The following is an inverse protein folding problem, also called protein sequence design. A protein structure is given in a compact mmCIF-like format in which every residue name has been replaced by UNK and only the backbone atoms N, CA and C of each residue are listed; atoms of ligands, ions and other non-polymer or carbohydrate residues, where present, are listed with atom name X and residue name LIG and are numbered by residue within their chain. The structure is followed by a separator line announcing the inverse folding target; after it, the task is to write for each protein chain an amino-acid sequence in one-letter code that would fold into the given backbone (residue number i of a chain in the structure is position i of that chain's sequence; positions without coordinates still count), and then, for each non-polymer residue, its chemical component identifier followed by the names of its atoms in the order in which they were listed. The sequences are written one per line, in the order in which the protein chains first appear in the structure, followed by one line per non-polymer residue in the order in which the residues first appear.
data_IF_021236876174
#
_entry.id   IF_021236876174
#
_cell.length_a   1.000
_cell.length_b   1.000
_cell.length_c   1.000
_cell.angle_alpha   90.00
_cell.angle_beta   90.00
_cell.angle_gamma   90.00
#
_symmetry.space_group_name_H-M   'P 1'
#
loop_
_entity.id
_entity.type
_entity.pdbx_description
1 polymer ?
#
# COMPACT_ATOMS: atom_id res chain seq x y z
N UNK A 1 -18.67 -21.72 -0.11
CA UNK A 1 -19.13 -21.16 1.25
C UNK A 1 -20.75 -21.43 1.48
N UNK A 2 -20.92 -21.83 2.66
CA UNK A 2 -21.94 -21.95 3.54
C UNK A 2 -22.77 -20.65 3.57
N UNK A 3 -24.18 -20.48 3.28
CA UNK A 3 -24.81 -19.30 3.80
C UNK A 3 -24.15 -18.53 4.59
N UNK A 4 -24.26 -18.79 6.15
CA UNK A 4 -23.58 -18.27 7.53
C UNK A 4 -22.07 -18.19 7.11
N UNK A 5 -21.20 -18.03 5.94
CA UNK A 5 -19.77 -18.18 6.04
C UNK A 5 -20.14 -16.43 5.07
N UNK A 6 -21.05 -16.82 4.07
CA UNK A 6 -21.52 -15.23 3.31
C UNK A 6 -21.74 -14.27 4.14
N UNK A 7 -22.84 -14.65 5.08
CA UNK A 7 -23.65 -13.40 5.53
C UNK A 7 -22.51 -12.78 6.80
N UNK A 8 -21.60 -13.87 7.56
CA UNK A 8 -20.30 -13.21 8.19
C UNK A 8 -19.12 -12.22 7.24
N UNK A 9 -19.09 -12.51 6.29
CA UNK A 9 -17.99 -12.34 5.75
C UNK A 9 -18.98 -10.40 5.08
N UNK A 10 -20.26 -10.81 4.79
CA UNK A 10 -20.63 -9.54 4.31
C UNK A 10 -20.58 -8.26 5.58
N UNK A 11 -21.20 -9.08 6.67
CA UNK A 11 -21.21 -8.26 7.80
C UNK A 11 -19.99 -7.31 7.93
N UNK A 12 -19.00 -8.60 8.28
CA UNK A 12 -17.91 -7.81 8.70
C UNK A 12 -16.99 -6.50 7.87
N UNK A 13 -17.10 -6.93 6.12
CA UNK A 13 -17.55 -5.75 5.53
C UNK A 13 -18.37 -4.45 5.29
N UNK A 14 -19.35 -4.56 5.65
CA UNK A 14 -20.04 -3.58 5.93
C UNK A 14 -19.71 -2.72 7.26
N UNK A 15 -19.09 -3.01 8.14
CA UNK A 15 -18.19 -2.71 9.48
C UNK A 15 -17.48 -1.75 8.88
N UNK A 16 -16.46 -2.56 7.92
CA UNK A 16 -15.48 -2.04 7.55
C UNK A 16 -15.45 -0.62 7.03
N UNK A 17 -16.68 -0.91 6.05
CA UNK A 17 -17.01 0.43 5.29
C UNK A 17 -17.06 1.39 6.34
N UNK A 18 -18.32 1.39 7.57
CA UNK A 18 -18.91 2.07 8.05
C UNK A 18 -17.59 2.54 9.34
N UNK A 19 -16.96 2.19 9.42
CA UNK A 19 -15.33 2.11 10.33
C UNK A 19 -14.73 3.29 9.20
N UNK A 20 -14.26 2.94 8.30
CA UNK A 20 -13.97 3.59 7.09
C UNK A 20 -14.18 4.92 6.87
N UNK A 21 -15.59 5.09 5.98
CA UNK A 21 -16.14 5.89 6.10
C UNK A 21 -16.19 7.30 7.84
N UNK A 22 -16.42 6.44 8.62
CA UNK A 22 -16.35 7.37 9.98
C UNK A 22 -15.10 8.05 9.80
N UNK A 23 -14.05 7.56 9.66
CA UNK A 23 -12.93 8.01 9.95
C UNK A 23 -12.31 9.13 8.62
N UNK A 24 -13.13 8.76 7.50
CA UNK A 24 -12.54 10.11 6.44
C UNK A 24 -13.57 10.92 6.73
N UNK A 25 -15.02 10.81 7.02
CA UNK A 25 -15.86 12.13 7.49
C UNK A 25 -15.59 12.58 8.65
N UNK A 26 -14.45 12.35 9.98
CA UNK A 26 -14.12 13.08 10.58
C UNK A 26 -12.73 14.10 9.70
N UNK A 27 -12.15 13.19 9.04
CA UNK A 27 -11.35 14.17 8.54
C UNK A 27 -11.84 15.38 8.04
N UNK A 28 -13.10 15.26 7.25
CA UNK A 28 -13.23 16.55 6.79
C UNK A 28 -14.62 17.68 7.40
N UNK A 29 -14.67 16.79 8.72
CA UNK A 29 -16.25 17.36 10.03
C UNK A 29 -15.14 18.13 10.80
N UNK A 30 -14.19 17.86 11.09
CA UNK A 30 -12.63 18.84 11.77
C UNK A 30 -11.48 19.35 11.31
N UNK A 31 -11.62 19.44 9.79
CA UNK A 31 -10.42 20.11 8.91
C UNK A 31 -9.13 19.70 8.61
N UNK A 32 -9.32 18.60 9.21
CA UNK A 32 -8.19 17.55 9.40
C UNK A 32 -7.34 17.95 7.70
N UNK A 33 -5.86 18.95 8.07
CA UNK A 33 -5.20 18.94 6.74
C UNK A 33 -4.70 18.03 6.43
N UNK A 34 -4.51 17.64 4.99
CA UNK A 34 -4.73 16.25 4.55
C UNK A 34 -4.62 16.67 2.57
N UNK A 35 -3.87 15.68 2.12
CA UNK A 35 -3.97 15.56 0.83
C UNK A 35 -5.18 15.54 -0.25
N UNK A 36 -6.32 15.09 0.73
CA UNK A 36 -7.38 15.31 0.05
C UNK A 36 -8.00 16.29 -0.18
N UNK A 37 -7.83 17.57 0.68
CA UNK A 37 -8.33 18.82 0.27
C UNK A 37 -7.62 19.42 -1.17
N UNK A 38 -6.07 18.93 -0.88
CA UNK A 38 -5.21 19.52 -1.91
C UNK A 38 -5.47 18.56 -3.05
N UNK A 39 -5.54 18.09 -3.15
CA UNK A 39 -6.26 16.88 -4.32
C UNK A 39 -7.82 17.42 -4.83
N UNK A 40 -8.02 17.85 -4.31
CA UNK A 40 -9.34 18.50 -4.40
C UNK A 40 -9.30 19.61 -5.39
N UNK A 41 -8.76 20.56 -4.83
CA UNK A 41 -8.27 21.73 -5.31
C UNK A 41 -7.76 21.54 -6.65
N UNK A 42 -6.82 20.70 -6.70
CA UNK A 42 -6.07 20.01 -8.10
C UNK A 42 -7.61 19.84 -8.95
N UNK A 43 -8.36 18.84 -8.76
CA UNK A 43 -9.09 18.76 -9.42
C UNK A 43 -10.12 20.36 -10.46
N UNK A 44 -10.28 20.90 -9.00
CA UNK A 44 -10.76 22.16 -9.80
C UNK A 44 -10.09 22.83 -10.70
N UNK A 45 -8.96 23.17 -10.39
CA UNK A 45 -7.55 23.73 -11.27
C UNK A 45 -7.53 23.07 -12.95
N UNK A 46 -7.79 21.87 -12.37
CA UNK A 46 -7.22 20.74 -13.91
C UNK A 46 -8.58 21.04 -14.82
N UNK A 47 -10.00 21.23 -14.15
CA UNK A 47 -11.56 21.55 -14.43
C UNK A 47 -10.88 22.58 -15.46
N UNK A 48 -10.80 23.84 -14.65
CA UNK A 48 -10.43 25.33 -14.85
C UNK A 48 -9.52 25.51 -16.04
N UNK A 49 -8.24 24.69 -16.00
CA UNK A 49 -7.34 25.13 -17.13
C UNK A 49 -7.66 24.12 -18.32
N UNK A 50 -8.46 23.07 -18.58
CA UNK A 50 -8.33 21.82 -19.15
C UNK A 50 -7.26 20.86 -19.32
N UNK A 51 -6.35 20.74 -18.31
CA UNK A 51 -5.52 19.93 -18.27
C UNK A 51 -5.58 19.34 -17.09
N UNK A 52 -4.97 17.71 -17.08
CA UNK A 52 -4.71 16.42 -16.27
C UNK A 52 -3.31 16.37 -15.57
N UNK A 53 -3.37 15.93 -14.21
CA UNK A 53 -2.02 15.52 -13.89
C UNK A 53 -1.65 13.66 -14.79
N UNK A 54 -0.27 13.70 -14.91
CA UNK A 54 0.14 12.58 -16.05
C UNK A 54 -0.73 11.40 -15.24
N UNK A 55 -0.65 10.99 -13.63
CA UNK A 55 -1.53 9.87 -13.09
C UNK A 55 -3.20 10.46 -13.12
N UNK A 56 -3.79 11.06 -13.77
CA UNK A 56 -4.92 11.30 -13.60
C UNK A 56 -5.72 10.49 -12.93
N UNK A 57 -5.94 8.85 -13.11
CA UNK A 57 -6.98 8.45 -13.07
C UNK A 57 -8.36 8.44 -11.73
N UNK A 58 -7.48 8.74 -10.45
CA UNK A 58 -7.67 9.09 -9.05
C UNK A 58 -9.30 10.49 -9.34
N UNK A 59 -8.24 11.15 -10.35
CA UNK A 59 -8.77 12.71 -10.10
C UNK A 59 -9.59 12.91 -11.10
N UNK A 60 -10.07 12.12 -12.22
CA UNK A 60 -11.10 11.55 -12.97
C UNK A 60 -11.58 10.68 -12.35
N UNK A 61 -11.94 10.18 -11.57
CA UNK A 61 -12.89 8.69 -10.92
C UNK A 61 -13.86 9.73 -9.60
N UNK A 62 -13.12 10.65 -9.07
CA UNK A 62 -13.40 11.95 -8.41
C UNK A 62 -14.66 12.87 -9.45
N UNK A 63 -14.29 13.18 -10.21
CA UNK A 63 -14.99 14.02 -11.24
C UNK A 63 -16.09 13.64 -11.66
N UNK A 64 -16.22 12.19 -12.02
CA UNK A 64 -17.02 11.76 -12.79
C UNK A 64 -18.29 11.50 -11.53
N UNK A 65 -17.92 10.90 -10.55
CA UNK A 65 -18.54 10.54 -9.48
C UNK A 65 -19.24 11.80 -8.77
N UNK A 66 -18.79 13.21 -8.98
CA UNK A 66 -19.24 13.66 -8.21
C UNK A 66 -20.00 14.71 -9.47
N UNK A 67 -20.69 13.99 -10.57
CA UNK A 67 -21.83 14.27 -11.85
C UNK A 67 -21.06 15.52 -12.66
N UNK A 68 -19.60 15.24 -12.79
CA UNK A 68 -18.92 16.64 -13.14
C UNK A 68 -19.13 17.89 -13.04
N UNK A 69 -18.95 18.01 -11.08
CA UNK A 69 -19.46 19.29 -10.73
C UNK A 69 -18.13 19.70 -10.28
N UNK A 70 -17.48 20.58 -10.17
CA UNK A 70 -16.06 21.18 -10.12
C UNK A 70 -16.43 22.07 -8.66
N UNK A 71 -17.09 21.94 -7.75
CA UNK A 71 -17.47 22.82 -6.72
C UNK A 71 -16.65 21.76 -5.98
N UNK A 72 -15.46 22.42 -4.93
CA UNK A 72 -14.61 21.94 -4.52
C UNK A 72 -15.40 21.08 -2.96
N UNK A 73 -16.40 21.74 -2.55
CA UNK A 73 -17.20 20.72 -1.26
C UNK A 73 -17.50 19.52 -1.49
N UNK A 74 -18.51 19.53 -3.21
CA UNK A 74 -18.73 18.26 -3.63
C UNK A 74 -17.32 17.21 -3.78
N UNK A 75 -16.34 17.56 -4.54
CA UNK A 75 -15.30 17.22 -4.75
C UNK A 75 -14.64 16.18 -3.68
N UNK A 76 -14.50 17.09 -2.74
CA UNK A 76 -14.54 16.80 -1.38
C UNK A 76 -14.91 15.19 -0.71
N UNK A 77 -16.43 15.92 -0.52
CA UNK A 77 -17.34 15.36 -0.15
C UNK A 77 -16.91 13.84 -1.30
N UNK A 78 -16.99 13.11 -2.08
CA UNK A 78 -16.88 12.42 -3.14
C UNK A 78 -15.57 11.75 -3.19
N UNK A 79 -14.53 12.25 -2.73
CA UNK A 79 -13.39 11.85 -2.19
C UNK A 79 -13.46 10.93 -1.04
N UNK A 80 -14.20 11.64 0.14
CA UNK A 80 -14.36 10.99 1.39
C UNK A 80 -15.24 9.50 1.28
N UNK A 81 -15.72 9.24 0.39
CA UNK A 81 -16.85 8.39 -0.15
C UNK A 81 -15.80 7.49 -0.60
N UNK A 82 -15.18 7.84 -1.77
CA UNK A 82 -14.55 6.89 -2.68
C UNK A 82 -13.39 6.35 -2.18
N UNK A 83 -12.41 7.41 -0.99
CA UNK A 83 -11.25 6.49 -0.60
C UNK A 83 -11.63 5.24 0.91
N UNK A 84 -12.87 5.73 1.45
CA UNK A 84 -13.62 4.57 2.15
C UNK A 84 -14.05 3.50 1.53
N UNK A 85 -14.64 3.45 0.57
CA UNK A 85 -14.46 2.30 -0.54
C UNK A 85 -13.51 1.39 -0.63
N UNK A 86 -12.19 2.31 -1.01
CA UNK A 86 -11.17 2.08 -1.43
C UNK A 86 -10.45 1.32 -0.52
N UNK A 87 -10.24 1.34 1.13
CA UNK A 87 -10.33 1.10 2.54
C UNK A 87 -11.02 -0.42 2.43
N UNK A 88 -12.43 0.12 1.90
CA UNK A 88 -13.06 -1.86 1.97
C UNK A 88 -12.54 -2.97 0.38
N UNK A 89 -12.17 -2.08 -0.20
CA UNK A 89 -11.43 -2.95 -1.48
C UNK A 89 -10.27 -3.79 -0.75
N UNK A 90 -9.52 -2.54 -0.27
CA UNK A 90 -8.19 -3.16 0.06
C UNK A 90 -8.48 -4.35 1.33
N UNK A 91 -9.18 -4.11 2.26
CA UNK A 91 -9.56 -4.96 2.94
C UNK A 91 -10.02 -6.82 2.11
N UNK A 92 -11.24 -6.34 1.46
CA UNK A 92 -11.75 -7.53 0.89
C UNK A 92 -10.52 -8.55 0.41
N UNK A 93 -10.19 -7.52 -0.82
CA UNK A 93 -8.66 -8.13 -1.15
C UNK A 93 -7.80 -9.13 -0.45
N UNK A 94 -7.32 -8.87 0.50
CA UNK A 94 -6.97 -9.34 1.51
C UNK A 94 -7.11 -10.52 2.09
N UNK A 95 -8.62 -9.98 2.72
CA UNK A 95 -9.29 -11.30 3.03
C UNK A 95 -9.22 -12.81 1.69
N UNK A 96 -9.41 -12.22 0.90
CA UNK A 96 -9.71 -13.17 -0.40
C UNK A 96 -8.04 -13.58 -0.64
N UNK A 97 -7.04 -12.51 -0.57
CA UNK A 97 -5.46 -13.29 -0.33
C UNK A 97 -5.06 -14.33 0.18
N UNK A 98 -5.12 -13.91 1.59
CA UNK A 98 -4.98 -14.57 2.85
C UNK A 98 -5.46 -16.31 2.97
N UNK A 99 -6.91 -16.21 2.45
CA UNK A 99 -7.77 -17.20 2.66
C UNK A 99 -6.80 -18.46 1.58
N UNK A 100 -7.02 -17.60 0.03
CA UNK A 100 -6.32 -18.75 -1.31
C UNK A 100 -4.71 -19.39 -0.79
N UNK A 101 -4.30 -18.56 -0.44
CA UNK A 101 -2.99 -18.85 -0.12
C UNK A 101 -2.86 -19.21 1.20
N UNK A 102 -3.28 -19.69 2.51
CA UNK A 102 -3.74 -20.38 3.31
C UNK A 102 -4.24 -21.90 2.90
N UNK A 103 -5.09 -22.24 1.68
CA UNK A 103 -5.79 -22.91 1.07
C UNK A 103 -6.46 -23.71 2.01
N UNK A 104 -7.32 -23.00 2.45
CA UNK A 104 -8.46 -23.37 4.15
C UNK A 104 -9.87 -24.41 2.85
N UNK A 105 -9.62 -24.14 2.07
CA UNK A 105 -10.65 -25.16 1.45
C UNK A 105 -10.19 -26.51 1.47
N UNK A 106 -9.06 -27.21 1.56
CA UNK A 106 -8.68 -28.33 2.39
C UNK A 106 -8.88 -28.86 3.37
N UNK A 107 -9.43 -27.65 4.21
CA UNK A 107 -9.44 -27.54 5.40
C UNK A 107 -11.20 -26.87 5.94
N UNK A 108 -12.03 -27.38 4.98
CA UNK A 108 -12.85 -26.70 4.98
C UNK A 108 -14.14 -26.88 5.30
N UNK A 109 -14.45 -27.49 6.71
CA UNK A 109 -16.04 -27.51 7.61
C UNK A 109 -15.50 -26.50 8.57
N UNK A 110 -14.63 -25.70 8.65
CA UNK A 110 -14.15 -25.16 9.68
C UNK A 110 -14.60 -23.73 10.00
N UNK A 111 -15.59 -22.96 10.21
CA UNK A 111 -16.11 -21.80 10.24
C UNK A 111 -15.40 -20.86 11.15
N UNK A 112 -14.30 -21.10 12.05
CA UNK A 112 -13.46 -20.44 13.22
C UNK A 112 -12.69 -19.99 11.99
N UNK A 113 -11.91 -20.73 11.25
CA UNK A 113 -10.74 -20.04 10.54
C UNK A 113 -10.95 -18.85 9.26
N UNK A 114 -12.29 -18.78 9.03
CA UNK A 114 -12.77 -17.94 8.03
C UNK A 114 -12.88 -16.25 9.16
N UNK A 115 -13.24 -16.43 10.62
CA UNK A 115 -13.83 -15.36 11.23
C UNK A 115 -12.19 -15.03 11.60
N UNK A 116 -11.44 -16.04 12.11
CA UNK A 116 -10.26 -15.50 12.51
C UNK A 116 -9.25 -14.73 11.13
N UNK A 117 -9.67 -15.02 9.78
CA UNK A 117 -8.98 -13.62 9.05
C UNK A 117 -9.99 -13.02 8.18
N UNK A 118 -10.59 -12.95 8.60
CA UNK A 118 -11.92 -11.69 8.97
C UNK A 118 -11.36 -10.45 9.88
N UNK A 119 -11.13 -11.27 11.11
CA UNK A 119 -10.79 -10.28 12.80
C UNK A 119 -9.20 -9.80 12.14
N UNK A 120 -8.24 -10.82 12.08
CA UNK A 120 -6.30 -10.56 11.42
C UNK A 120 -6.86 -9.26 10.56
N UNK A 121 -7.42 -9.95 9.30
CA UNK A 121 -7.34 -8.76 8.29
C UNK A 121 -8.04 -7.38 8.23
N UNK A 122 -8.87 -7.10 9.13
CA UNK A 122 -9.43 -5.79 9.99
C UNK A 122 -8.93 -5.35 10.40
N UNK A 123 -7.63 -6.16 11.50
CA UNK A 123 -7.10 -5.06 12.58
C UNK A 123 -5.52 -4.82 12.11
N UNK A 124 -5.24 -5.51 10.42
CA UNK A 124 -4.58 -4.80 9.80
C UNK A 124 -4.70 -3.87 9.40
N UNK A 125 -5.78 -3.79 9.15
CA UNK A 125 -6.15 -1.77 8.60
C UNK A 125 -5.48 -0.72 9.47
N UNK A 126 -5.78 -1.35 11.30
CA UNK A 126 -4.95 -0.38 12.36
C UNK A 126 -3.93 -0.31 12.70
N UNK A 127 -2.83 -1.45 12.03
CA UNK A 127 -1.31 -1.59 12.45
C UNK A 127 -0.47 -0.83 11.95
N UNK A 128 -0.11 0.34 12.96
CA UNK A 128 1.07 1.08 12.27
C UNK A 128 2.48 0.83 13.18
N UNK A 129 3.87 1.55 12.76
CA UNK A 129 4.82 1.65 13.19
C UNK A 129 4.85 1.39 14.76
N UNK A 130 6.20 0.50 16.08
CA UNK A 130 5.77 0.82 17.28
C UNK A 130 5.97 2.13 17.59
N UNK A 131 5.30 2.87 18.48
CA UNK A 131 5.64 3.94 18.66
C UNK A 131 6.79 3.98 19.75
N UNK A 132 7.56 4.79 19.57
CA UNK A 132 9.25 4.83 20.85
C UNK A 132 9.24 5.91 21.25
N UNK A 133 9.94 6.24 22.38
CA UNK A 133 9.88 7.51 23.47
C UNK A 133 10.49 8.78 22.76
N UNK A 134 10.82 8.47 21.38
CA UNK A 134 11.24 9.70 20.54
C UNK A 134 10.36 10.51 20.21
N UNK A 135 9.33 9.45 19.67
CA UNK A 135 8.11 10.18 18.69
C UNK A 135 6.80 11.07 19.98
N UNK A 136 7.15 9.97 20.85
CA UNK A 136 6.41 10.75 21.57
C UNK A 136 6.95 12.60 22.35
N UNK A 137 8.30 11.96 22.61
CA UNK A 137 8.89 13.47 22.61
C UNK A 137 8.72 14.69 21.62
N UNK A 138 8.53 14.30 20.26
CA UNK A 138 8.58 15.38 18.94
C UNK A 138 7.40 14.96 18.45
N UNK A 139 6.24 14.42 18.99
CA UNK A 139 5.09 14.52 18.73
C UNK A 139 4.66 14.17 17.06
N UNK A 140 5.53 13.19 16.40
CA UNK A 140 5.34 12.73 15.45
C UNK A 140 5.49 11.63 15.38
N UNK A 141 4.63 10.84 14.81
CA UNK A 141 4.21 9.31 15.29
C UNK A 141 4.09 8.73 13.65
N UNK A 142 4.52 9.03 12.52
CA UNK A 142 4.04 8.83 11.18
C UNK A 142 5.41 9.18 10.62
N UNK A 143 6.18 10.71 10.05
CA UNK A 143 7.09 11.40 9.57
C UNK A 143 8.52 10.17 9.76
N UNK A 144 9.01 9.94 8.70
CA UNK A 144 10.26 9.11 8.48
C UNK A 144 9.95 7.39 8.79
N UNK A 145 8.73 6.73 9.01
CA UNK A 145 8.39 5.74 9.13
C UNK A 145 7.98 4.80 8.15
N UNK A 146 8.01 3.74 8.28
CA UNK A 146 7.30 2.95 7.11
C UNK A 146 6.45 2.25 6.94
N UNK A 147 5.10 2.83 7.56
CA UNK A 147 3.74 2.66 8.05
C UNK A 147 3.11 1.89 6.99
N UNK A 148 2.20 0.95 7.28
CA UNK A 148 1.53 0.20 6.40
C UNK A 148 0.14 0.71 6.17
N UNK A 149 -0.10 1.75 6.73
CA UNK A 149 -1.67 2.82 6.26
C UNK A 149 -1.42 4.00 6.26
N UNK A 150 -2.06 4.54 5.35
CA UNK A 150 -1.53 5.68 5.46
C UNK A 150 -3.09 6.21 4.95
N UNK A 151 -3.56 7.24 5.73
CA UNK A 151 -4.76 7.72 6.05
C UNK A 151 -5.14 9.45 5.56
N UNK A 152 -4.23 10.10 5.07
CA UNK A 152 -4.09 11.30 4.56
C UNK A 152 -3.51 11.83 3.18
N UNK A 153 -3.15 10.24 2.11
CA UNK A 153 -2.35 10.47 1.02
C UNK A 153 -3.53 9.93 -0.12
N UNK A 154 -4.80 10.50 -0.64
CA UNK A 154 -5.39 9.94 -1.10
C UNK A 154 -5.15 9.17 -2.64
N UNK A 155 -4.41 9.54 -2.70
CA UNK A 155 -4.02 8.67 -4.18
C UNK A 155 -3.54 7.09 -3.63
N UNK A 156 -2.31 7.19 -3.21
CA UNK A 156 -2.09 6.17 -2.24
C UNK A 156 -3.10 5.11 -1.28
N UNK A 157 -4.27 5.83 -0.92
CA UNK A 157 -5.28 4.96 -0.67
C UNK A 157 -6.14 4.54 -1.76
N UNK A 158 -6.01 5.07 -2.61
CA UNK A 158 -7.14 4.27 -3.73
C UNK A 158 -6.48 3.41 -4.71
N UNK A 159 -5.39 3.27 -4.70
CA UNK A 159 -4.21 2.63 -5.87
C UNK A 159 -3.65 1.35 -4.68
N UNK A 160 -4.11 1.18 -3.23
CA UNK A 160 -3.92 0.00 -2.45
C UNK A 160 -4.56 -1.42 -2.99
N UNK A 161 -5.87 -1.88 -2.99
CA UNK A 161 -6.66 -3.03 -3.82
C UNK A 161 -5.58 -3.21 -5.10
N UNK A 162 -5.38 -2.26 -6.24
CA UNK A 162 -4.95 -2.41 -7.20
C UNK A 162 -3.63 -2.79 -7.12
N UNK A 163 -2.72 -2.52 -6.11
CA UNK A 163 -1.53 -3.00 -5.32
C UNK A 163 -1.54 -4.44 -4.84
N UNK A 164 -2.46 -4.67 -4.11
CA UNK A 164 -2.63 -6.16 -3.56
C UNK A 164 -3.14 -7.04 -5.09
N UNK A 165 -3.77 -6.37 -6.13
CA UNK A 165 -4.20 -7.66 -6.90
C UNK A 165 -3.11 -7.83 -8.15
N UNK A 166 -2.28 -6.68 -8.53
CA UNK A 166 -1.32 -7.13 -8.94
C UNK A 166 -0.07 -7.82 -8.50
N UNK A 167 0.38 -7.82 -6.85
CA UNK A 167 0.76 -8.34 -6.46
C UNK A 167 0.75 -9.89 -6.41
N UNK A 168 -0.46 -9.98 -5.91
CA UNK A 168 -1.28 -11.26 -6.10
C UNK A 168 -1.69 -12.11 -7.54
N UNK A 169 -1.50 -11.55 -8.46
CA UNK A 169 -1.80 -12.05 -9.76
C UNK A 169 -0.18 -12.46 -10.43
N UNK A 170 0.27 -11.82 -9.61
CA UNK A 170 2.08 -11.73 -10.44
C UNK A 170 2.38 -12.89 -9.62
N UNK A 171 2.15 -13.44 -8.41
CA UNK A 171 2.70 -14.36 -7.11
C UNK A 171 1.58 -15.51 -8.15
N UNK A 172 0.44 -15.67 -8.53
CA UNK A 172 -0.33 -16.68 -8.86
C UNK A 172 -0.15 -16.98 -10.48
N UNK A 173 0.39 -16.32 -11.18
CA UNK A 173 1.15 -16.35 -11.95
C UNK A 173 2.80 -17.64 -11.97
N UNK A 174 3.69 -17.33 -11.47
CA UNK A 174 4.65 -17.64 -10.67
C UNK A 174 4.61 -19.51 -10.26
N UNK A 175 3.17 -19.42 -9.85
CA UNK A 175 2.70 -21.17 -9.20
C UNK A 175 2.25 -21.59 -10.41
N UNK A 176 1.16 -21.10 -11.09
CA UNK A 176 0.67 -21.57 -12.62
C UNK A 176 0.30 -20.67 -13.66
N UNK A 177 1.28 -20.40 -14.43
CA UNK A 177 1.19 -19.78 -15.86
C UNK A 177 0.19 -19.61 -16.21
N UNK A 178 -0.55 -18.92 -16.64
CA UNK A 178 -1.42 -18.43 -17.98
C UNK A 178 -1.36 -17.11 -18.58
N UNK A 179 -1.99 -17.03 -19.43
CA UNK A 179 -2.34 -15.82 -20.84
C UNK A 179 -3.18 -15.02 -19.76
N UNK A 180 -4.46 -15.36 -19.10
CA UNK A 180 -5.27 -15.09 -18.43
C UNK A 180 -4.97 -14.18 -17.25
N UNK A 181 -3.76 -14.39 -16.29
CA UNK A 181 -2.79 -14.04 -15.58
C UNK A 181 -1.88 -12.90 -15.92
N UNK A 182 -1.45 -13.34 -17.28
CA UNK A 182 -0.68 -12.01 -17.59
C UNK A 182 -1.42 -10.85 -17.82
N UNK A 183 -2.51 -11.55 -18.39
CA UNK A 183 -3.51 -10.21 -19.23
C UNK A 183 -3.74 -8.97 -17.72
N UNK A 184 -4.10 -9.64 -16.97
CA UNK A 184 -4.78 -9.18 -14.86
C UNK A 184 -3.46 -8.35 -14.69
N UNK A 185 -2.22 -8.65 -14.66
CA UNK A 185 -1.22 -8.44 -14.16
C UNK A 185 -1.09 -7.03 -15.56
N UNK A 186 -0.64 -7.11 -16.83
CA UNK A 186 -0.84 -5.96 -17.59
C UNK A 186 -1.64 -5.06 -16.98
N UNK A 187 -3.37 -5.11 -17.00
CA UNK A 187 -4.26 -4.35 -16.63
C UNK A 187 -3.96 -3.71 -14.94
N UNK A 188 -3.73 -4.42 -14.47
CA UNK A 188 -3.54 -3.96 -12.50
C UNK A 188 -2.36 -3.53 -12.88
N UNK A 189 -1.25 -3.97 -13.62
CA UNK A 189 -0.12 -2.39 -13.78
C UNK A 189 -0.11 -1.39 -14.91
N UNK A 190 -1.14 -1.19 -15.52
CA UNK A 190 -1.31 0.14 -15.62
C UNK A 190 -2.06 0.97 -14.88
N UNK A 191 -3.44 0.45 -13.87
CA UNK A 191 -4.35 1.07 -13.07
C UNK A 191 -3.27 1.85 -12.09
N UNK A 192 -2.41 1.00 -11.60
CA UNK A 192 -1.41 1.50 -10.54
C UNK A 192 -0.64 2.69 -10.97
N UNK A 193 0.29 2.40 -12.58
CA UNK A 193 0.56 3.78 -12.88
C UNK A 193 -0.64 4.92 -13.31
N UNK A 194 -1.60 4.46 -13.98
CA UNK A 194 -2.78 6.06 -13.65
C UNK A 194 -2.67 6.53 -12.07
N UNK A 195 -3.10 5.38 -11.65
CA UNK A 195 -3.22 6.57 -10.35
C UNK A 195 -2.18 7.08 -9.91
N UNK A 196 -0.86 6.22 -9.41
CA UNK A 196 0.29 6.21 -8.77
C UNK A 196 1.21 5.72 -9.31
N UNK A 197 2.48 5.81 -9.70
CA UNK A 197 3.34 4.75 -10.44
C UNK A 197 4.47 4.08 -9.12
N UNK A 198 4.56 4.47 -7.92
CA UNK A 198 5.13 4.23 -7.24
C UNK A 198 5.22 2.71 -7.00
N UNK A 199 4.33 2.13 -6.04
CA UNK A 199 4.52 0.48 -6.79
C UNK A 199 4.92 -0.24 -8.02
N UNK A 200 4.80 0.05 -9.38
CA UNK A 200 5.25 -0.02 -10.33
C UNK A 200 6.35 0.32 -10.53
N UNK A 201 7.46 0.97 -10.03
CA UNK A 201 8.46 1.23 -10.25
C UNK A 201 9.58 0.27 -9.05
N UNK A 202 8.97 -0.32 -7.84
CA UNK A 202 9.58 -1.42 -7.63
C UNK A 202 9.38 -2.53 -8.36
N UNK A 203 8.00 -2.86 -8.63
CA UNK A 203 7.71 -4.12 -9.30
C UNK A 203 8.20 -4.34 -10.77
N UNK A 204 8.69 -3.72 -11.23
CA UNK A 204 9.32 -3.34 -12.58
C UNK A 204 11.10 -4.13 -12.52
N UNK A 205 11.40 -3.76 -11.45
CA UNK A 205 12.68 -3.97 -10.88
C UNK A 205 12.98 -5.49 -10.06
N UNK A 206 11.69 -6.12 -9.47
CA UNK A 206 11.75 -7.13 -8.54
C UNK A 206 11.04 -8.16 -9.41
N UNK A 207 9.86 -8.24 -9.83
CA UNK A 207 9.49 -9.16 -10.76
C UNK A 207 10.15 -9.75 -11.91
N UNK A 208 11.05 -9.43 -12.53
CA UNK A 208 11.72 -9.98 -13.46
C UNK A 208 13.03 -10.53 -13.10
N UNK A 209 13.71 -10.55 -12.18
CA UNK A 209 14.40 -11.15 -10.76
C UNK A 209 13.75 -12.44 -10.23
N UNK A 210 12.35 -12.01 -10.04
CA UNK A 210 11.66 -13.66 -9.30
C UNK A 210 11.48 -14.26 -10.41
N UNK A 211 10.71 -13.55 -11.46
CA UNK A 211 10.79 -14.46 -12.78
C UNK A 211 11.72 -15.28 -13.52
N UNK A 212 13.11 -14.81 -13.27
CA UNK A 212 14.21 -15.45 -13.58
C UNK A 212 14.44 -16.46 -12.38
N UNK A 213 14.24 -16.44 -11.27
CA UNK A 213 14.73 -17.32 -10.59
C UNK A 213 13.78 -18.42 -10.60
N UNK A 214 12.17 -18.23 -11.00
CA UNK A 214 11.52 -19.48 -10.49
C UNK A 214 11.53 -20.42 -12.31
N UNK A 215 11.67 -19.70 -13.79
CA UNK A 215 11.36 -19.82 -14.53
C UNK A 215 12.83 -19.99 -15.75
N UNK A 216 14.13 -19.41 -14.90
CA UNK A 216 14.50 -18.77 -16.08
C UNK A 216 14.44 -18.12 -17.58
N UNK A 217 15.43 -18.77 -18.43
CA UNK A 217 14.66 -18.09 -19.65
C UNK A 217 13.81 -18.95 -21.01
N UNK A 218 13.06 -19.58 -19.73
CA UNK A 218 11.52 -20.10 -20.27
C UNK A 218 10.85 -19.43 -21.29
N UNK A 219 9.74 -19.84 -21.77
CA UNK A 219 8.92 -19.02 -22.61
C UNK A 219 7.57 -18.36 -21.71
N UNK A 220 7.42 -18.53 -20.44
CA UNK A 220 6.94 -17.96 -19.09
C UNK A 220 8.10 -16.90 -18.89
N UNK A 221 8.60 -16.58 -18.95
CA UNK A 221 9.90 -15.47 -18.63
C UNK A 221 9.60 -14.63 -19.76
N UNK A 222 9.99 -14.91 -20.91
CA UNK A 222 9.57 -14.51 -21.90
C UNK A 222 8.48 -13.49 -22.39
N UNK A 223 7.84 -13.78 -21.93
CA UNK A 223 5.89 -13.82 -21.66
C UNK A 223 6.16 -12.32 -20.86
N UNK A 224 6.76 -12.78 -19.42
CA UNK A 224 6.67 -11.86 -18.09
C UNK A 224 7.74 -10.69 -18.68
N UNK A 225 8.68 -10.51 -19.22
CA UNK A 225 9.54 -9.85 -19.68
C UNK A 225 8.87 -8.69 -20.46
N UNK A 226 7.89 -9.61 -21.70
CA UNK A 226 7.30 -8.42 -22.32
C UNK A 226 6.40 -7.53 -21.70
N UNK A 227 5.81 -7.93 -20.73
CA UNK A 227 4.86 -7.13 -20.03
C UNK A 227 5.41 -6.26 -19.20
N UNK A 228 6.47 -6.49 -18.65
CA UNK A 228 7.55 -5.12 -18.16
C UNK A 228 8.03 -4.62 -19.16
N UNK A 229 8.66 -4.67 -20.50
CA UNK A 229 8.61 -3.83 -21.31
C UNK A 229 7.74 -2.88 -21.68
N UNK A 230 6.27 -3.29 -21.63
CA UNK A 230 5.23 -2.17 -22.09
C UNK A 230 5.06 -1.56 -21.10
N UNK A 231 5.53 -1.94 -19.64
CA UNK A 231 5.08 -0.88 -18.23
C UNK A 231 6.11 -0.21 -18.68
N UNK A 232 7.67 -0.54 -18.87
CA UNK A 232 8.51 0.39 -19.23
C UNK A 232 8.46 1.88 -19.67
N UNK A 233 7.84 1.15 -21.39
CA UNK A 233 7.15 2.30 -21.86
C UNK A 233 6.17 3.26 -21.22
N UNK A 234 5.27 2.79 -20.74
CA UNK A 234 4.10 3.77 -19.67
C UNK A 234 4.78 4.38 -18.69
N UNK A 235 5.90 4.08 -18.05
CA UNK A 235 6.87 4.63 -16.94
C UNK A 235 7.46 5.96 -17.29
N UNK A 236 7.82 5.63 -18.83
CA UNK A 236 8.65 6.72 -19.68
C UNK A 236 7.80 7.73 -20.06
N UNK A 237 6.52 7.34 -20.96
CA UNK A 237 5.52 8.21 -20.90
C UNK A 237 5.26 9.20 -19.71
N UNK A 238 4.76 8.76 -18.50
CA UNK A 238 4.13 9.18 -17.78
C UNK A 238 5.47 10.08 -16.91
N UNK A 239 6.53 9.81 -17.03
CA UNK A 239 7.84 10.79 -16.48
C UNK A 239 8.21 11.89 -17.47
N UNK A 240 7.99 11.78 -18.99
CA UNK A 240 7.86 12.94 -20.08
C UNK A 240 6.76 13.87 -19.70
N UNK A 241 5.38 13.48 -19.64
CA UNK A 241 4.46 14.03 -19.24
C UNK A 241 4.61 14.97 -18.38
N UNK A 242 5.41 14.50 -16.95
CA UNK A 242 5.79 15.24 -15.09
C UNK A 242 6.79 15.82 -15.41
N UNK A 243 7.73 15.41 -16.30
CA UNK A 243 9.32 16.66 -16.34
C UNK A 243 9.63 17.35 -17.29
N UNK A 244 9.08 16.32 -18.57
CA UNK A 244 9.30 16.98 -19.58
C UNK A 244 8.55 17.97 -20.53
N UNK A 245 7.32 17.86 -20.45
CA UNK A 245 6.47 18.43 -21.04
C UNK A 245 5.92 19.82 -19.61
N UNK A 246 5.50 19.06 -18.29
CA UNK A 246 5.39 19.95 -17.46
C UNK A 246 4.29 20.39 -17.45
N UNK A 247 3.16 20.49 -18.20
CA UNK A 247 2.28 21.63 -18.59
C UNK A 247 1.38 21.70 -16.74
N UNK A 248 1.28 20.96 -16.67
CA UNK A 248 0.33 20.38 -15.40
C UNK A 248 0.94 20.75 -14.50
N UNK A 249 2.60 20.84 -13.94
CA UNK A 249 3.52 21.16 -13.34
C UNK A 249 3.56 22.85 -13.12
N UNK A 250 3.27 23.41 -13.92
CA UNK A 250 3.41 24.91 -14.81
C UNK A 250 2.34 25.42 -14.50
N UNK A 251 1.45 25.44 -14.35
CA UNK A 251 0.12 25.75 -13.58
C UNK A 251 0.39 25.84 -12.47
N UNK A 252 0.47 24.97 -11.67
CA UNK A 252 0.21 24.66 -9.67
C UNK A 252 1.50 25.35 -9.52
N UNK A 253 2.77 25.35 -10.07
CA UNK A 253 3.97 25.53 -9.46
C UNK A 253 4.85 27.10 -10.09
N UNK A 254 3.95 27.86 -11.15
CA UNK A 254 4.34 28.99 -11.81
C UNK A 254 5.62 28.55 -12.64
N UNK A 255 5.31 27.89 -13.58
CA UNK A 255 6.75 26.99 -14.05
C UNK A 255 7.85 26.57 -13.15
N UNK A 256 8.09 26.51 -12.29
CA UNK A 256 9.25 25.92 -11.28
C UNK A 256 9.25 24.38 -11.83
N UNK A 257 10.49 24.10 -12.04
CA UNK A 257 10.72 22.88 -12.51
C UNK A 257 11.21 22.08 -11.33
N UNK A 258 10.91 20.73 -11.26
CA UNK A 258 11.40 19.51 -10.55
C UNK A 258 12.76 19.21 -11.98
N UNK A 259 13.90 18.16 -10.89
CA UNK A 259 14.59 17.36 -11.34
C UNK A 259 14.59 15.94 -10.31
N UNK A 260 15.22 14.81 -10.91
CA UNK A 260 15.18 13.74 -9.76
C UNK A 260 17.16 13.91 -10.12
N UNK A 261 17.16 13.37 -8.35
CA UNK A 261 18.45 13.37 -8.59
C UNK A 261 18.90 11.87 -7.28
N UNK A 262 19.99 11.87 -6.90
CA UNK A 262 20.28 11.05 -6.69
C UNK A 262 21.48 11.40 -5.62
N UNK A 263 21.12 11.58 -4.30
CA UNK A 263 21.47 11.56 -2.83
C UNK A 263 21.03 10.31 -1.62
N UNK A 264 21.66 9.83 -1.04
CA UNK A 264 21.60 8.78 -0.12
C UNK A 264 20.98 9.56 1.26
N UNK A 265 19.67 9.14 1.67
CA UNK A 265 19.11 9.74 2.75
C UNK A 265 18.91 10.90 2.62
N UNK A 266 18.83 11.72 1.69
CA UNK A 266 18.74 13.22 1.74
C UNK A 266 17.21 13.82 2.32
N UNK A 267 16.46 13.39 1.82
CA UNK A 267 14.33 13.57 2.06
C UNK A 267 14.72 13.08 3.57
N UNK A 268 15.09 11.63 3.65
CA UNK A 268 14.39 10.60 4.63
C UNK A 268 15.21 11.28 6.07
N UNK A 269 16.33 12.00 5.79
CA UNK A 269 17.10 12.47 7.16
C UNK A 269 16.16 14.34 7.73
N UNK A 270 15.35 14.64 6.42
CA UNK A 270 14.42 15.65 6.61
C UNK A 270 12.92 14.94 7.91
N UNK A 271 12.48 14.02 7.61
CA UNK A 271 11.54 13.54 8.55
C UNK A 271 12.05 12.62 9.34
N UNK A 272 13.64 12.21 9.87
CA UNK A 272 13.95 10.93 10.73
C UNK A 272 15.18 11.69 11.44
N UNK A 273 14.93 11.79 12.68
CA UNK A 273 15.78 11.88 13.99
C UNK A 273 16.89 10.57 13.50
N UNK A 274 16.16 9.51 13.75
CA UNK A 274 16.76 8.01 13.88
C UNK A 274 16.75 6.82 12.62
N UNK A 275 17.08 7.21 11.31
CA UNK A 275 16.13 6.02 10.13
C UNK A 275 16.33 4.66 11.00
N UNK A 276 17.39 4.45 11.35
CA UNK A 276 17.01 3.06 12.03
C UNK A 276 16.25 2.84 13.12
N UNK A 277 16.30 3.41 14.32
CA UNK A 277 15.10 2.66 14.98
C UNK A 277 13.18 2.74 14.32
N UNK A 278 13.45 3.97 13.02
CA UNK A 278 12.18 4.35 12.50
C UNK A 278 11.63 3.02 11.60
N UNK A 279 13.00 2.46 11.05
CA UNK A 279 12.96 1.15 10.19
C UNK A 279 12.59 0.40 11.14
N UNK A 280 13.28 -0.46 12.23
CA UNK A 280 13.26 -1.40 13.14
C UNK A 280 11.70 -1.58 13.61
N UNK A 281 11.27 0.30 14.48
CA UNK A 281 9.92 0.33 14.95
C UNK A 281 9.06 -0.50 13.60
N UNK A 282 9.19 -0.08 12.11
CA UNK A 282 8.14 -0.38 11.28
C UNK A 282 7.58 -1.99 11.20
N UNK A 283 9.32 -2.98 11.29
CA UNK A 283 9.12 -3.72 10.83
C UNK A 283 9.65 -4.71 11.56
N UNK A 284 9.30 -4.63 13.04
CA UNK A 284 10.25 -5.43 14.24
C UNK A 284 8.90 -6.87 13.82
N UNK A 285 7.93 -7.11 13.90
CA UNK A 285 7.20 -8.18 13.16
C UNK A 285 7.41 -8.79 12.33
N UNK A 286 6.97 -8.12 10.68
CA UNK A 286 8.28 -9.09 9.97
C UNK A 286 9.37 -9.83 9.86
N UNK A 287 9.97 -8.88 10.49
CA UNK A 287 11.76 -9.19 10.78
C UNK A 287 11.88 -10.19 12.04
N UNK A 288 11.29 -10.93 12.63
CA UNK A 288 10.84 -11.66 13.80
C UNK A 288 9.94 -12.77 13.20
N UNK A 289 9.37 -12.66 12.26
CA UNK A 289 8.72 -13.82 11.65
C UNK A 289 9.80 -14.57 10.91
N UNK A 290 10.33 -13.18 10.10
CA UNK A 290 11.93 -13.84 9.06
C UNK A 290 12.94 -14.74 9.87
N UNK A 291 13.15 -14.31 11.24
CA UNK A 291 14.15 -15.01 12.18
C UNK A 291 13.96 -16.25 12.43
N UNK A 292 12.69 -16.15 13.04
CA UNK A 292 12.23 -17.60 13.60
C UNK A 292 12.08 -18.53 12.85
N UNK A 293 11.02 -17.97 11.57
CA UNK A 293 11.17 -18.92 10.54
C UNK A 293 12.10 -19.28 8.93
N UNK A 294 13.05 -18.75 9.88
CA UNK A 294 14.06 -18.55 8.43
C UNK A 294 14.43 -19.80 7.71
N UNK A 295 14.48 -21.29 8.44
CA UNK A 295 14.29 -22.31 7.87
C UNK A 295 13.20 -22.76 6.76
N UNK A 296 12.25 -22.37 7.12
CA UNK A 296 10.85 -22.42 6.19
C UNK A 296 10.74 -21.99 5.36
N UNK A 297 11.07 -20.18 5.17
CA UNK A 297 11.25 -19.60 4.50
C UNK A 297 12.43 -19.34 3.40
N UNK A 298 13.04 -19.77 3.39
CA UNK A 298 14.28 -19.58 2.52
C UNK A 298 14.13 -20.43 0.99
N UNK A 299 12.79 -21.16 0.99
CA UNK A 299 12.51 -21.80 -0.13
C UNK A 299 11.24 -21.41 -0.91
N UNK A 300 10.87 -20.09 -0.07
CA UNK A 300 9.86 -19.52 -0.60
C UNK A 300 9.65 -18.43 -1.83
N UNK A 301 9.32 -18.43 -2.88
CA UNK A 301 8.97 -17.39 -4.13
C UNK A 301 8.09 -16.16 -3.71
N UNK A 302 6.86 -16.61 -2.76
CA UNK A 302 6.41 -15.66 -2.34
C UNK A 302 6.90 -15.05 -1.05
N UNK A 303 7.80 -15.48 -0.03
CA UNK A 303 8.42 -14.62 0.84
C UNK A 303 9.81 -13.83 0.16
N UNK A 304 10.59 -14.37 -0.13
CA UNK A 304 11.48 -14.09 -1.43
C UNK A 304 11.11 -12.54 -2.26
N UNK A 305 10.07 -12.64 -2.55
CA UNK A 305 9.31 -11.44 -3.61
C UNK A 305 8.56 -10.72 -3.12
N UNK A 306 8.45 -10.93 -1.94
CA UNK A 306 7.52 -9.31 -0.82
C UNK A 306 8.27 -8.92 -0.16
N UNK A 307 9.61 -9.51 0.40
CA UNK A 307 10.77 -8.51 1.18
C UNK A 307 11.76 -8.05 0.06
N UNK A 308 11.99 -8.55 -1.75
CA UNK A 308 12.69 -7.84 -2.65
C UNK A 308 11.68 -7.09 -2.67
N UNK A 309 10.20 -6.45 -2.82
CA UNK A 309 9.71 -5.51 -3.31
C UNK A 309 9.94 -4.69 -1.98
N UNK A 310 10.28 -4.88 -1.07
CA UNK A 310 9.82 -3.65 0.28
C UNK A 310 11.27 -3.63 0.19
N UNK A 311 12.85 -4.27 0.28
CA UNK A 311 13.88 -3.86 0.21
C UNK A 311 14.37 -3.00 -1.21
N UNK A 312 13.96 -3.22 -2.25
CA UNK A 312 13.63 -2.50 -3.41
C UNK A 312 13.08 -0.79 -2.94
N UNK A 313 11.70 -0.46 -2.17
CA UNK A 313 10.77 0.38 -2.15
C UNK A 313 12.00 1.30 -1.01
N UNK A 314 12.33 0.75 -0.21
CA UNK A 314 13.09 1.57 1.15
C UNK A 314 14.93 1.96 -0.02
N UNK A 315 15.23 1.44 -0.60
CA UNK A 315 16.58 1.40 -1.51
C UNK A 315 16.15 2.70 -2.58
N UNK A 316 14.98 2.77 -2.99
CA UNK A 316 14.47 3.83 -3.82
C UNK A 316 14.53 4.94 -3.41
N UNK A 317 13.34 5.02 -1.67
CA UNK A 317 13.42 5.90 -1.08
C UNK A 317 14.57 6.72 -0.08
N UNK A 318 15.74 6.05 -0.27
CA UNK A 318 16.39 5.91 0.19
C UNK A 318 17.72 6.56 -0.77
N UNK A 319 18.26 6.42 -1.71
CA UNK A 319 18.54 7.11 -2.62
C UNK A 319 18.25 8.27 -3.74
N UNK A 320 16.59 8.49 -4.04
CA UNK A 320 16.27 9.10 -5.15
C UNK A 320 15.70 10.28 -4.51
N UNK A 321 15.82 11.31 -4.69
CA UNK A 321 15.08 12.86 -4.12
C UNK A 321 14.75 13.75 -5.34
N UNK A 322 13.54 14.01 -5.05
CA UNK A 322 12.75 15.01 -6.10
C UNK A 322 13.53 16.66 -5.95
N UNK A 323 14.13 17.40 -6.95
CA UNK A 323 13.99 18.78 -6.09
C UNK A 323 12.86 19.91 -7.06
N UNK A 324 13.12 20.65 -6.43
CA UNK A 324 12.31 22.00 -6.67
C UNK A 324 11.03 21.97 -5.63
N UNK A 325 9.87 22.39 -6.38
CA UNK A 325 8.28 22.82 -5.59
C UNK A 325 8.02 21.30 -4.91
N UNK A 326 8.14 20.30 -5.31
CA UNK A 326 8.05 18.99 -4.97
C UNK A 326 9.11 18.12 -3.96
N UNK A 327 10.09 18.73 -3.53
CA UNK A 327 11.13 18.53 -2.91
C UNK A 327 10.53 17.29 -1.28
N UNK A 328 10.11 18.43 -0.35
CA UNK A 328 9.21 18.00 0.39
C UNK A 328 8.03 17.01 0.70
N UNK A 329 7.99 16.81 -0.86
CA UNK A 329 6.67 15.36 -0.65
C UNK A 329 7.11 14.46 -0.83
N UNK A 330 8.23 14.03 -0.67
CA UNK A 330 9.05 12.93 -0.80
C UNK A 330 8.39 11.92 -1.78
N UNK A 331 8.30 11.73 -2.88
CA UNK A 331 7.39 11.22 -4.32
C UNK A 331 8.21 9.73 -4.42
N UNK A 332 9.48 9.82 -4.01
CA UNK A 332 9.86 8.14 -3.70
C UNK A 332 9.95 7.66 -2.52
N UNK A 333 8.95 8.03 -2.12
CA UNK A 333 8.67 6.96 -0.38
C UNK A 333 7.33 6.18 -0.64
N UNK A 334 6.63 6.86 -1.23
CA UNK A 334 5.25 6.15 -1.47
C UNK A 334 5.00 4.65 -2.08
N UNK A 335 6.29 4.33 -2.31
CA UNK A 335 5.76 2.43 -2.17
C UNK A 335 6.17 1.85 -0.89
N UNK A 336 6.46 2.25 -0.21
CA UNK A 336 7.60 1.96 0.75
C UNK A 336 5.95 1.48 1.65
N UNK A 337 5.40 2.37 2.19
CA UNK A 337 3.50 1.99 3.00
C UNK A 337 3.44 0.87 2.09
N UNK A 338 2.98 0.91 0.76
CA UNK A 338 2.45 -0.20 -0.23
C UNK A 338 2.99 -1.68 0.03
N UNK A 339 4.58 -1.93 -0.16
CA UNK A 339 5.25 -3.02 0.05
C UNK A 339 5.19 -3.40 1.48
N UNK A 340 5.68 -2.39 2.25
CA UNK A 340 5.29 -2.77 3.75
C UNK A 340 4.02 -3.60 4.54
N UNK A 341 2.32 -3.24 3.65
CA UNK A 341 1.42 -3.78 3.80
C UNK A 341 1.38 -4.89 3.37
N UNK A 342 2.09 -5.54 2.10
CA UNK A 342 1.82 -7.03 1.82
C UNK A 342 2.92 -7.16 2.58
N UNK A 343 4.30 -7.03 2.96
CA UNK A 343 5.06 -7.84 3.80
C UNK A 343 4.69 -8.78 5.16
N UNK A 344 3.75 -7.36 5.45
CA UNK A 344 3.21 -7.63 6.69
C UNK A 344 1.90 -8.83 6.67
N UNK A 345 0.91 -8.61 5.28
CA UNK A 345 0.40 -9.30 5.03
C UNK A 345 1.04 -10.99 5.21
N UNK A 346 1.62 -10.95 4.05
CA UNK A 346 2.35 -12.34 3.81
C UNK A 346 3.33 -12.92 5.03
N UNK A 347 3.79 -12.34 5.71
CA UNK A 347 4.44 -12.67 7.37
C UNK A 347 3.18 -13.24 8.25
N UNK A 348 2.61 -12.41 7.86
CA UNK A 348 0.81 -12.56 9.03
C UNK A 348 1.01 -14.44 8.56
N UNK A 349 0.43 -14.68 7.23
CA UNK A 349 -0.23 -15.34 6.42
C UNK A 349 0.93 -16.67 6.52
N UNK A 350 2.03 -16.51 6.96
CA UNK A 350 2.82 -17.61 7.07
C UNK A 350 3.31 -18.09 8.56
N UNK A 351 3.07 -17.09 9.41
CA UNK A 351 3.13 -17.62 11.08
C UNK A 351 1.27 -17.86 11.18
N UNK A 352 0.38 -17.91 10.58
CA UNK A 352 -1.27 -18.41 11.02
C UNK A 352 -0.91 -19.97 10.77
N UNK A 353 -0.33 -20.00 9.00
CA UNK A 353 -0.27 -21.58 8.24
C UNK A 353 0.54 -22.62 9.15
N UNK A 354 1.37 -21.99 9.99
CA UNK A 354 2.26 -22.89 10.82
C UNK A 354 1.31 -22.67 12.75
N UNK A 355 0.66 -22.06 12.99
CA UNK A 355 -0.06 -21.94 14.44
C UNK A 355 -1.20 -22.82 14.14
N UNK A 356 -1.69 -22.67 12.63
CA UNK A 356 -3.36 -23.98 12.73
C UNK A 356 -2.43 -24.98 12.21
N UNK A 357 -1.06 -25.37 12.41
CA UNK A 357 -0.86 -26.99 12.01
C UNK A 357 -0.67 -27.39 13.58
N UNK A 358 -0.33 -26.86 14.57
CA UNK A 358 0.11 -26.92 15.94
C UNK A 358 -1.23 -26.96 16.79
N UNK A 359 -0.86 -28.04 18.18
CA UNK A 359 -2.19 -27.92 19.07
C UNK A 359 -1.69 -27.26 20.22
N UNK A 360 -0.47 -27.17 20.37
CA UNK A 360 0.32 -26.53 21.21
C UNK A 360 1.23 -24.89 20.56
N UNK A 361 0.90 -23.68 21.65
CA UNK A 361 1.91 -22.80 21.88
C UNK A 361 2.90 -22.68 22.28
N UNK A 362 4.38 -22.35 21.64
CA UNK A 362 6.08 -22.09 22.53
C UNK A 362 5.95 -20.89 22.61
N UNK A 363 7.22 -20.53 23.44
CA UNK A 363 7.72 -19.20 23.89
C UNK A 363 8.06 -18.04 22.17
N UNK A 364 8.08 -18.56 21.05
CA UNK A 364 7.98 -17.57 20.10
C UNK A 364 6.54 -17.04 19.71
N UNK A 365 5.53 -18.50 19.65
CA UNK A 365 4.37 -17.78 19.13
C UNK A 365 3.70 -16.60 20.14
N UNK A 366 4.34 -16.49 21.66
CA UNK A 366 3.65 -15.44 22.51
C UNK A 366 4.55 -14.16 22.25
N UNK A 367 6.04 -14.67 21.52
CA UNK A 367 6.41 -13.00 21.39
C UNK A 367 5.88 -12.85 19.79
N UNK A 368 5.81 -13.48 19.12
CA UNK A 368 5.20 -12.70 17.81
C UNK A 368 3.70 -12.05 17.69
N UNK A 369 2.94 -12.54 18.57
CA UNK A 369 1.59 -11.96 19.29
C UNK A 369 2.18 -10.96 20.11
N UNK A 370 2.82 -11.22 21.08
CA UNK A 370 3.37 -9.31 21.70
C UNK A 370 3.81 -8.73 20.64
N UNK A 371 4.60 -8.86 19.88
CA UNK A 371 5.42 -8.02 18.65
C UNK A 371 3.90 -7.34 18.00
N UNK A 372 3.08 -8.21 17.39
CA UNK A 372 1.86 -7.97 16.62
C UNK A 372 0.96 -7.26 17.38
N UNK A 373 0.62 -7.45 18.52
CA UNK A 373 0.02 -6.29 19.21
C UNK A 373 0.35 -4.95 19.61
N UNK A 374 1.80 -5.15 19.78
CA UNK A 374 2.35 -3.79 19.60
C UNK A 374 2.49 -3.45 18.91
N UNK A 375 2.39 -3.12 17.44
CA UNK A 375 2.06 -2.59 16.39
C UNK A 375 0.18 -2.17 16.06
N UNK A 376 -0.80 -2.94 16.30
CA UNK A 376 -1.84 -2.68 16.59
C UNK A 376 -2.17 -1.91 17.79
N UNK A 377 -1.69 -1.69 18.96
CA UNK A 377 -1.99 -0.49 19.96
C UNK A 377 -1.35 0.47 19.45
N UNK A 378 0.06 1.11 18.81
CA UNK A 378 0.52 1.94 18.04
C UNK A 378 -0.31 2.66 17.20
N UNK A 379 -1.17 1.54 16.13
CA UNK A 379 -2.05 2.02 15.18
C UNK A 379 -3.24 2.82 16.33
N UNK A 380 -3.80 2.17 17.37
CA UNK A 380 -4.79 2.71 17.76
C UNK A 380 -4.50 3.97 18.98
N UNK A 381 -3.30 3.94 18.90
CA UNK A 381 -2.84 5.32 19.48
C UNK A 381 -2.51 6.79 18.64
N UNK A 382 -1.71 6.07 17.22
CA UNK A 382 -2.40 7.04 16.40
C UNK A 382 -3.40 7.44 15.80
N UNK A 383 -4.38 6.41 15.61
CA UNK A 383 -5.47 7.11 14.91
C UNK A 383 -6.28 7.41 16.12
N UNK A 384 -5.91 7.41 17.45
CA UNK A 384 -6.67 8.17 18.32
C UNK A 384 -6.27 9.98 18.29
N UNK A 385 -4.83 9.92 18.27
CA UNK A 385 -4.31 11.03 18.22
C UNK A 385 -4.71 11.98 16.51
N UNK A 386 -4.71 11.16 15.07
CA UNK A 386 -5.00 11.48 14.11
C UNK A 386 -6.06 12.15 14.36
N UNK A 387 -7.54 11.11 15.20
CA UNK A 387 -9.32 11.91 15.01
C UNK A 387 -8.64 12.69 15.93
N UNK A 388 -8.27 12.76 17.13
CA UNK A 388 -8.77 13.63 18.12
C UNK A 388 -8.08 14.80 18.25
N UNK A 389 -6.70 14.60 18.06
CA UNK A 389 -5.72 15.80 18.01
C UNK A 389 -6.03 16.89 16.72
N UNK A 390 -6.29 15.77 15.88
CA UNK A 390 -6.68 16.83 14.07
C UNK A 390 -4.97 16.80 13.76
N UNK A 391 -4.41 15.89 13.89
CA UNK A 391 -2.85 15.97 13.55
C UNK A 391 -2.07 14.31 13.12
N UNK A 392 -1.73 14.18 12.01
CA UNK A 392 -1.84 12.95 11.16
C UNK A 392 0.27 13.12 11.37
N UNK A 393 0.85 13.41 11.89
CA UNK A 393 1.96 13.62 11.76
C UNK A 393 2.70 13.10 12.81
#
# INVERSE_FOLDING_TARGET
MNLQHRLNFLFVLIIVQLFSLYVFLSIGLNDISTDIHTHSEMIKTSIENNTLPANFLYYLVIYIISGFNGNITSLFTVSLIVLSIAITLKYYFSVIMMNKILRFEEMSSNSKYLIIILLICSLLLIIHPIITPLDFKNGYFYLGKASINIWHNSTTIFIMPFVILLFYYSYIYLEKPSNKKLFLILIFSILNVLIKPSFVICFIIVYPIILFLKFRFSKYFLKGIIILFILGLFLLIEYYFIYILNNYGGILYNNEKGSVGIELFREWRHYSENIVIDLLSSITFPLLVTIIYRNKIKESYLFLYVWLLFLTALIIASVLYEDGPRMWHWNFFWQVPMTNYLLFLITTIFYLKDLFKRSEYNIKDYLLCFVWLSHLISGLIYLKKFLLEFNYR
#
